data_IF_395617427425
#
_entry.id   IF_395617427425
#
_cell.length_a   1.000
_cell.length_b   1.000
_cell.length_c   1.000
_cell.angle_alpha   90.00
_cell.angle_beta   90.00
_cell.angle_gamma   90.00
#
_symmetry.space_group_name_H-M   'P 1'
#
loop_
_entity.id
_entity.type
_entity.pdbx_description
1 polymer ?
#
# COMPACT_ATOMS: atom_id res chain seq x y z
N UNK A 1 22.09 -20.33 26.72
CA UNK A 1 20.67 -19.41 26.85
C UNK A 1 20.28 -18.29 26.18
N UNK A 2 19.44 -18.94 24.65
CA UNK A 2 19.50 -17.69 23.78
C UNK A 2 18.08 -16.98 23.97
N UNK A 3 17.79 -15.86 23.87
CA UNK A 3 16.74 -15.24 24.07
C UNK A 3 15.80 -15.10 23.31
N UNK A 4 14.43 -15.79 23.29
CA UNK A 4 13.96 -15.66 22.84
C UNK A 4 13.41 -14.20 21.88
N UNK A 5 13.91 -14.34 20.38
CA UNK A 5 13.27 -13.13 19.47
C UNK A 5 11.79 -12.80 19.36
N UNK A 6 11.58 -12.03 20.14
CA UNK A 6 10.08 -11.64 19.97
C UNK A 6 9.35 -11.32 18.08
N UNK A 7 8.95 -12.24 17.57
CA UNK A 7 8.34 -13.05 16.84
C UNK A 7 6.96 -11.66 17.25
N UNK A 8 6.74 -10.35 16.34
CA UNK A 8 5.95 -9.69 16.18
C UNK A 8 4.67 -11.06 16.07
N UNK A 9 3.58 -11.60 16.48
CA UNK A 9 2.48 -11.56 16.05
C UNK A 9 1.54 -10.90 15.90
N UNK A 10 1.05 -10.31 14.86
CA UNK A 10 0.07 -8.68 14.80
C UNK A 10 -1.24 -9.55 14.05
N UNK A 11 -1.34 -10.90 14.87
CA UNK A 11 -2.62 -11.49 14.80
C UNK A 11 -3.68 -11.11 15.94
N UNK A 12 -4.82 -10.20 14.95
CA UNK A 12 -5.84 -9.72 16.64
C UNK A 12 -5.64 -8.35 16.08
N UNK A 13 -5.10 -7.64 15.89
CA UNK A 13 -4.84 -6.13 15.57
C UNK A 13 -4.85 -5.58 14.26
N UNK A 14 -6.09 -4.48 13.76
CA UNK A 14 -5.71 -3.36 12.83
C UNK A 14 -4.80 -3.08 12.31
N UNK A 15 -5.14 -3.04 10.92
CA UNK A 15 -3.74 -2.85 10.30
C UNK A 15 -4.60 -1.46 9.15
N UNK A 16 -4.11 -0.25 9.77
CA UNK A 16 -4.22 0.77 8.85
C UNK A 16 -3.04 0.77 7.91
N UNK A 17 -3.23 1.14 6.83
CA UNK A 17 -2.46 1.74 5.68
C UNK A 17 -3.11 3.10 4.86
N UNK A 18 -2.09 3.45 4.46
CA UNK A 18 -1.67 4.61 4.04
C UNK A 18 -1.20 4.93 2.14
N UNK A 19 -1.65 5.62 1.62
CA UNK A 19 -0.33 6.15 0.99
C UNK A 19 0.00 7.56 1.13
N UNK A 20 1.26 7.91 1.68
CA UNK A 20 0.97 9.54 2.57
C UNK A 20 2.22 10.46 1.79
N UNK A 21 2.13 11.47 2.19
CA UNK A 21 3.25 12.72 1.83
C UNK A 21 3.79 12.96 3.04
N UNK A 22 5.19 13.34 2.90
CA UNK A 22 5.89 13.92 4.06
C UNK A 22 6.07 15.81 4.10
N UNK A 23 5.22 16.06 4.30
CA UNK A 23 4.94 17.52 4.59
C UNK A 23 5.77 17.82 5.74
N UNK A 24 6.99 19.28 5.64
CA UNK A 24 7.90 19.32 6.50
C UNK A 24 8.61 18.26 7.53
N UNK A 25 8.54 17.27 7.47
CA UNK A 25 8.95 16.11 8.51
C UNK A 25 7.93 15.22 8.89
N UNK A 26 6.47 16.12 8.56
CA UNK A 26 5.29 14.59 9.23
C UNK A 26 5.18 14.42 7.77
N UNK A 27 4.42 13.02 8.66
CA UNK A 27 3.68 11.93 7.78
C UNK A 27 2.40 12.30 7.96
N UNK A 28 1.77 12.39 6.40
CA UNK A 28 0.19 12.91 6.28
C UNK A 28 -0.08 11.99 5.16
N UNK A 29 -1.43 11.49 5.58
CA UNK A 29 -2.24 10.48 4.82
C UNK A 29 -2.65 11.38 3.68
N UNK A 30 -3.19 10.84 2.58
CA UNK A 30 -3.90 11.32 0.90
C UNK A 30 -2.41 11.77 0.36
N UNK A 31 -1.15 10.75 0.22
CA UNK A 31 -0.07 11.04 -0.78
C UNK A 31 -0.50 10.44 -1.76
N UNK A 32 0.23 10.13 -2.91
CA UNK A 32 0.63 9.85 -4.30
C UNK A 32 1.61 8.65 -4.24
N UNK A 33 1.38 7.42 -5.00
CA UNK A 33 2.45 6.60 -5.11
C UNK A 33 2.35 6.90 -7.06
N UNK A 34 3.19 6.01 -7.38
CA UNK A 34 3.48 5.86 -9.02
C UNK A 34 4.06 4.52 -9.04
N UNK A 35 3.15 4.01 -9.86
CA UNK A 35 3.92 2.87 -10.29
C UNK A 35 3.96 2.84 -11.91
N UNK A 36 4.82 1.98 -12.45
CA UNK A 36 5.56 1.69 -13.78
C UNK A 36 5.21 0.33 -13.91
N UNK A 37 4.55 0.05 -15.56
CA UNK A 37 4.66 -0.74 -16.22
C UNK A 37 5.82 -1.11 -17.15
N UNK A 38 6.64 -1.89 -17.09
CA UNK A 38 7.76 -1.81 -17.95
C UNK A 38 7.88 -2.02 -19.34
N UNK A 39 6.76 -2.91 -19.30
CA UNK A 39 6.67 -3.30 -20.86
C UNK A 39 5.78 -2.03 -21.52
N UNK A 40 5.35 -1.43 -21.21
CA UNK A 40 4.96 -0.40 -22.24
C UNK A 40 5.25 0.92 -21.80
N UNK A 41 5.84 1.35 -20.68
CA UNK A 41 6.37 2.30 -19.98
C UNK A 41 4.93 3.30 -19.52
N UNK A 42 3.94 2.75 -19.31
CA UNK A 42 2.77 3.35 -18.54
C UNK A 42 3.00 3.69 -17.24
N UNK A 43 2.19 4.61 -16.40
CA UNK A 43 2.57 5.14 -15.25
C UNK A 43 1.27 4.91 -14.84
N UNK A 44 1.56 4.44 -13.62
CA UNK A 44 -0.42 4.51 -12.85
C UNK A 44 0.27 5.12 -11.62
N UNK A 45 -0.51 6.04 -10.81
CA UNK A 45 -0.94 7.33 -9.87
C UNK A 45 -2.30 6.38 -9.30
N UNK A 46 -1.39 6.22 -8.01
CA UNK A 46 -2.45 6.00 -6.94
C UNK A 46 -2.51 6.80 -5.89
N UNK A 47 -3.55 6.83 -5.17
CA UNK A 47 -3.97 7.73 -3.58
C UNK A 47 -4.26 6.46 -3.40
N UNK A 48 -4.60 6.63 -1.77
CA UNK A 48 -5.33 5.87 -0.90
C UNK A 48 -5.06 5.54 0.85
N UNK A 49 -6.02 4.83 0.97
CA UNK A 49 -5.65 4.67 2.77
C UNK A 49 -6.92 3.30 3.08
N UNK A 50 -6.51 3.03 4.08
CA UNK A 50 -7.74 2.01 4.43
C UNK A 50 -7.35 1.12 5.49
N UNK A 51 -8.14 0.01 6.03
CA UNK A 51 -7.68 -1.04 6.94
C UNK A 51 -7.67 -2.29 6.70
N UNK A 52 -7.00 -3.40 7.45
CA UNK A 52 -6.94 -4.32 7.32
C UNK A 52 -6.73 -5.51 8.63
N UNK A 53 -7.61 -6.41 8.54
CA UNK A 53 -8.16 -7.33 9.84
C UNK A 53 -7.42 -8.51 9.44
N UNK A 54 -5.80 -8.82 9.70
CA UNK A 54 -5.79 -10.27 9.34
C UNK A 54 -6.19 -11.26 10.04
N UNK A 55 -6.65 -11.20 11.29
CA UNK A 55 -7.25 -12.00 11.89
C UNK A 55 -8.89 -12.34 11.28
N UNK A 56 -9.24 -11.66 11.07
CA UNK A 56 -11.08 -11.86 10.55
C UNK A 56 -10.83 -11.96 8.95
N UNK A 57 -9.71 -11.56 7.91
CA UNK A 57 -8.99 -12.09 6.70
C UNK A 57 -10.14 -11.06 6.25
N UNK A 58 -10.39 -10.01 6.70
CA UNK A 58 -11.40 -8.53 6.18
C UNK A 58 -10.02 -7.54 5.59
N UNK A 59 -10.47 -6.37 4.91
CA UNK A 59 -9.92 -5.13 4.09
C UNK A 59 -10.67 -4.73 3.54
N UNK A 60 -10.53 -3.28 4.00
CA UNK A 60 -11.45 -2.38 3.44
C UNK A 60 -10.46 -0.97 2.83
N UNK A 61 -11.14 -0.12 2.20
CA UNK A 61 -10.23 0.90 1.72
C UNK A 61 -10.40 1.62 -0.25
N UNK A 62 -9.49 2.08 0.06
CA UNK A 62 -9.50 2.38 -1.69
C UNK A 62 -8.88 3.46 -2.24
N UNK A 63 -9.19 4.36 -3.00
CA UNK A 63 -8.66 5.29 -3.89
C UNK A 63 -9.09 5.90 -5.35
N UNK A 64 -8.25 6.76 -5.49
CA UNK A 64 -8.08 6.94 -6.91
C UNK A 64 -6.83 6.60 -7.86
N UNK A 65 -7.23 6.07 -9.11
CA UNK A 65 -6.10 5.29 -10.11
C UNK A 65 -6.16 6.22 -11.44
N UNK A 66 -4.90 6.63 -11.48
CA UNK A 66 -4.60 7.36 -12.90
C UNK A 66 -3.43 6.75 -13.50
N UNK A 67 -4.25 5.79 -14.51
CA UNK A 67 -3.44 5.38 -16.00
C UNK A 67 -2.95 6.71 -16.47
N UNK A 68 -1.70 6.94 -16.72
CA UNK A 68 -0.99 7.44 -17.93
C UNK A 68 -0.34 6.65 -19.11
N UNK A 69 -1.02 6.50 -20.45
CA UNK A 69 -0.33 5.66 -21.17
C UNK A 69 0.50 6.88 -22.05
N UNK A 70 1.87 5.62 -22.08
CA UNK A 70 3.15 6.65 -22.60
C UNK A 70 2.96 6.67 -24.56
N UNK A 71 2.27 5.72 -24.91
CA UNK A 71 2.45 5.76 -25.90
C UNK A 71 1.46 6.92 -26.76
N UNK A 72 0.66 7.21 -26.08
CA UNK A 72 -0.50 8.10 -26.79
C UNK A 72 -0.67 9.70 -25.90
N UNK A 73 -0.07 9.86 -24.99
CA UNK A 73 -0.09 10.92 -23.60
C UNK A 73 -1.32 11.01 -23.24
N UNK A 74 -1.94 10.16 -22.90
CA UNK A 74 -3.08 10.49 -22.00
C UNK A 74 -3.57 9.94 -21.06
N UNK A 75 -4.41 10.71 -20.36
CA UNK A 75 -4.70 10.08 -18.73
C UNK A 75 -6.78 9.27 -18.92
N UNK A 76 -6.60 8.33 -18.19
CA UNK A 76 -7.39 7.74 -18.22
C UNK A 76 -7.52 7.64 -15.81
N UNK A 77 -8.98 8.24 -15.52
CA UNK A 77 -9.19 8.29 -14.26
C UNK A 77 -10.07 7.29 -13.94
N UNK A 78 -9.71 6.18 -13.02
CA UNK A 78 -10.53 5.51 -12.46
C UNK A 78 -10.51 5.77 -10.74
N UNK A 79 -11.54 4.31 -9.55
CA UNK A 79 -11.48 4.53 -8.26
C UNK A 79 -11.00 2.98 -7.95
N UNK A 80 -10.20 2.87 -7.55
CA UNK A 80 -10.41 1.34 -7.10
C UNK A 80 -10.82 1.43 -5.62
N UNK A 81 -11.60 0.31 -5.01
CA UNK A 81 -12.11 -0.52 -4.10
C UNK A 81 -11.56 -1.57 -3.47
N UNK A 82 -10.61 -1.69 -1.98
CA UNK A 82 -10.70 -3.25 -1.34
C UNK A 82 -11.75 -4.11 -1.86
N UNK A 83 -11.35 -5.09 -1.88
CA UNK A 83 -12.82 -5.97 -1.50
C UNK A 83 -12.51 -7.29 -1.01
N UNK A 84 -11.55 -7.52 -0.38
CA UNK A 84 -10.77 -8.74 0.55
C UNK A 84 -9.63 -8.47 1.00
N UNK A 85 -9.06 -8.94 1.94
CA UNK A 85 -7.73 -9.23 2.48
C UNK A 85 -7.28 -10.56 1.54
N UNK A 86 -5.78 -10.55 1.24
CA UNK A 86 -4.98 -11.59 0.99
C UNK A 86 -3.98 -12.20 1.80
N UNK A 87 -3.32 -11.17 1.88
CA UNK A 87 -1.77 -11.79 3.52
C UNK A 87 -1.45 -10.45 4.14
N UNK A 88 -0.73 -10.68 5.36
CA UNK A 88 0.15 -9.44 5.61
C UNK A 88 1.36 -9.78 6.88
N UNK A 89 2.51 -9.73 6.71
CA UNK A 89 3.21 -10.02 6.94
C UNK A 89 4.22 -8.49 7.60
N UNK A 90 4.36 -8.88 8.91
CA UNK A 90 4.43 -7.36 9.56
C UNK A 90 6.09 -7.30 9.47
N UNK A 91 6.40 -6.44 9.48
CA UNK A 91 8.08 -6.05 9.84
C UNK A 91 9.15 -5.11 10.54
N UNK A 92 7.96 -4.34 11.64
CA UNK A 92 8.35 -3.37 12.76
C UNK A 92 9.34 -2.54 12.33
N UNK A 93 10.40 -2.05 12.67
CA UNK A 93 11.07 -0.68 12.55
C UNK A 93 10.52 0.56 13.19
N UNK A 94 10.90 1.65 12.93
CA UNK A 94 10.35 3.12 13.38
C UNK A 94 10.61 3.82 12.77
N UNK A 95 9.32 4.90 12.51
CA UNK A 95 9.07 5.89 12.20
C UNK A 95 9.78 7.38 12.98
N UNK A 96 10.78 7.72 11.72
CA UNK A 96 12.18 8.75 12.32
C UNK A 96 11.28 10.00 11.75
N UNK A 97 10.10 10.17 11.19
CA UNK A 97 9.56 11.88 11.28
C UNK A 97 8.28 11.49 12.14
N UNK A 98 7.66 13.27 12.39
CA UNK A 98 5.99 13.35 12.96
C UNK A 98 5.19 12.58 12.58
N UNK A 99 4.46 12.00 13.49
CA UNK A 99 3.32 10.99 12.65
C UNK A 99 2.13 11.41 12.80
N UNK A 100 0.83 12.51 11.50
CA UNK A 100 0.27 13.13 11.87
C UNK A 100 -1.03 12.19 11.72
N UNK A 101 -0.65 10.90 11.23
CA UNK A 101 -1.94 9.98 10.78
C UNK A 101 -2.09 9.36 12.04
N UNK A 102 -1.37 8.53 12.79
CA UNK A 102 -1.56 7.57 14.32
C UNK A 102 -0.56 7.99 15.17
N UNK A 103 -0.30 7.01 15.84
CA UNK A 103 0.90 7.48 16.85
C UNK A 103 2.11 6.46 16.28
N UNK A 104 2.90 7.58 16.22
CA UNK A 104 4.31 6.89 15.98
C UNK A 104 5.49 5.48 16.25
N UNK A 105 4.02 5.00 17.55
CA UNK A 105 4.30 3.83 18.23
C UNK A 105 4.15 2.67 17.59
N UNK A 106 2.80 3.08 16.76
CA UNK A 106 2.12 2.05 16.33
C UNK A 106 2.32 1.86 14.64
N UNK A 107 3.60 2.34 14.24
CA UNK A 107 4.30 2.67 12.86
C UNK A 107 4.62 1.41 12.71
N UNK A 108 5.25 1.16 11.20
CA UNK A 108 5.04 -0.64 11.38
C UNK A 108 5.59 -0.57 9.41
N UNK A 109 7.14 -1.55 9.28
CA UNK A 109 7.12 -1.85 8.20
C UNK A 109 6.12 -2.80 7.67
N UNK A 110 5.91 -3.05 6.78
CA UNK A 110 5.57 -4.93 6.41
C UNK A 110 5.27 -5.06 4.91
N UNK A 111 4.75 -5.61 4.55
CA UNK A 111 3.37 -6.33 3.39
C UNK A 111 2.32 -6.51 3.48
N UNK A 112 1.61 -5.69 3.29
CA UNK A 112 0.29 -5.54 2.61
C UNK A 112 -0.66 -5.99 1.84
N UNK A 113 -0.97 -7.47 1.48
CA UNK A 113 -1.29 -7.63 -0.11
C UNK A 113 -2.92 -7.63 0.35
N UNK A 114 -4.18 -6.92 -0.65
CA UNK A 114 -5.82 -7.12 -0.66
C UNK A 114 -5.98 -7.31 -2.21
N UNK A 115 -6.82 -7.39 -2.49
CA UNK A 115 -7.82 -8.10 -3.40
C UNK A 115 -8.94 -6.33 -3.61
N UNK A 116 -8.61 -6.33 -4.96
CA UNK A 116 -9.15 -5.26 -5.54
C UNK A 116 -10.46 -4.79 -6.75
N UNK A 117 -10.98 -4.06 -6.30
CA UNK A 117 -11.86 -3.97 -7.91
C UNK A 117 -11.61 -2.47 -8.56
N UNK A 118 -11.35 -2.32 -9.67
CA UNK A 118 -10.99 -0.89 -10.31
C UNK A 118 -12.19 -0.83 -11.42
N UNK A 119 -13.13 0.61 -11.04
CA UNK A 119 -14.19 1.07 -12.19
C UNK A 119 -13.10 2.28 -13.03
N UNK A 120 -13.36 1.62 -14.09
CA UNK A 120 -13.51 2.32 -15.52
C UNK A 120 -14.24 3.50 -15.53
N UNK A 121 -13.94 4.54 -15.90
CA UNK A 121 -14.73 5.82 -16.42
C UNK A 121 -15.81 5.40 -17.56
N UNK A 122 -15.95 4.07 -18.25
CA UNK A 122 -16.94 3.44 -18.97
C UNK A 122 -17.98 2.78 -18.48
N UNK A 123 -17.68 2.45 -17.01
CA UNK A 123 -18.42 1.68 -16.35
C UNK A 123 -17.87 0.17 -16.37
N UNK A 124 -17.13 -0.01 -16.80
CA UNK A 124 -16.63 -1.62 -16.87
C UNK A 124 -15.79 -1.54 -15.13
N UNK A 125 -15.40 -2.76 -14.64
CA UNK A 125 -14.27 -2.72 -13.61
C UNK A 125 -13.59 -4.01 -13.97
N UNK A 126 -12.73 -4.00 -13.62
CA UNK A 126 -11.53 -4.97 -13.48
C UNK A 126 -10.83 -5.13 -12.37
N UNK A 127 -11.11 -6.68 -11.95
CA UNK A 127 -10.58 -7.04 -10.47
C UNK A 127 -8.89 -7.18 -10.05
N UNK A 128 -8.09 -7.50 -9.57
CA UNK A 128 -6.87 -7.16 -9.54
C UNK A 128 -6.21 -7.02 -7.71
N UNK A 129 -5.05 -7.19 -7.84
CA UNK A 129 -3.92 -7.13 -6.45
C UNK A 129 -3.26 -5.94 -6.34
N UNK A 130 -3.31 -5.36 -4.80
CA UNK A 130 -2.50 -4.20 -4.70
C UNK A 130 -1.77 -4.40 -3.67
N UNK A 131 -0.88 -5.02 -3.80
CA UNK A 131 0.30 -4.84 -2.47
C UNK A 131 0.75 -3.45 -1.98
N UNK A 132 0.74 -3.63 -0.90
CA UNK A 132 1.89 -1.63 -0.36
C UNK A 132 2.60 -2.65 0.66
N UNK A 133 3.87 -1.80 0.48
CA UNK A 133 4.89 -2.24 0.98
C UNK A 133 5.71 -1.13 1.91
N UNK A 134 5.65 -0.88 3.12
CA UNK A 134 6.16 -0.21 4.16
C UNK A 134 7.32 -0.29 4.32
N UNK A 135 8.40 0.72 4.25
CA UNK A 135 9.66 0.03 4.59
C UNK A 135 10.03 1.13 5.61
N UNK A 136 10.51 0.58 6.96
CA UNK A 136 10.53 2.09 8.03
C UNK A 136 12.18 1.45 8.56
N UNK A 137 13.52 2.05 8.89
CA UNK A 137 14.13 1.82 9.64
C UNK A 137 14.13 0.92 10.64
N UNK A 138 15.45 -0.04 10.78
CA UNK A 138 15.34 -1.12 11.74
C UNK A 138 14.26 -2.19 11.38
N UNK A 139 13.87 -2.17 10.67
CA UNK A 139 12.46 -3.73 9.49
C UNK A 139 13.73 -4.81 10.40
N UNK A 140 12.73 -5.58 10.27
CA UNK A 140 13.23 -6.94 10.39
C UNK A 140 12.69 -8.16 8.69
N UNK A 141 11.80 -7.30 8.14
CA UNK A 141 12.25 -7.28 6.78
C UNK A 141 12.66 -6.36 6.08
N UNK A 142 13.31 -6.87 4.86
CA UNK A 142 13.87 -5.92 3.49
C UNK A 142 12.80 -5.95 2.90
N UNK A 143 12.10 -4.81 2.62
CA UNK A 143 10.83 -4.82 1.35
C UNK A 143 11.36 -3.54 0.65
N UNK A 144 11.04 -3.55 -0.81
CA UNK A 144 10.99 -2.37 -1.52
C UNK A 144 9.77 -1.54 -1.26
N UNK A 145 9.95 0.09 -0.55
CA UNK A 145 9.03 0.56 -0.26
C UNK A 145 8.05 0.49 -1.63
N UNK A 146 6.87 1.09 -1.31
CA UNK A 146 5.58 1.60 -2.16
C UNK A 146 5.04 0.46 -2.70
N UNK A 147 4.26 0.60 -3.78
CA UNK A 147 2.87 -0.24 -4.36
C UNK A 147 3.40 -1.22 -5.66
N UNK A 148 2.60 -2.63 -5.37
CA UNK A 148 2.96 -3.61 -7.14
C UNK A 148 1.30 -3.54 -6.99
N UNK A 149 0.95 -3.39 -8.03
CA UNK A 149 -0.56 -3.87 -8.74
C UNK A 149 -0.56 -4.43 -9.98
N UNK A 150 -1.39 -5.50 -9.99
CA UNK A 150 -1.44 -6.91 -10.56
C UNK A 150 -3.17 -6.86 -11.19
N UNK A 151 -3.18 -7.20 -12.46
CA UNK A 151 -4.45 -7.76 -12.87
C UNK A 151 -3.63 -8.39 -14.10
N UNK A 152 -4.51 -10.00 -13.19
CA UNK A 152 -3.72 -11.36 -13.97
C UNK A 152 -4.10 -11.50 -15.60
N UNK A 153 -2.83 -11.54 -16.22
CA UNK A 153 -2.39 -12.09 -17.55
C UNK A 153 -2.47 -10.70 -18.31
N UNK A 154 -2.72 -9.67 -17.16
CA UNK A 154 -2.99 -8.31 -18.17
C UNK A 154 -2.07 -7.05 -18.01
N UNK A 155 -1.66 -6.88 -16.41
CA UNK A 155 -1.08 -5.96 -15.94
C UNK A 155 -0.45 -6.46 -14.85
N UNK A 156 1.18 -5.78 -15.03
CA UNK A 156 2.13 -5.77 -13.86
C UNK A 156 2.98 -4.01 -13.75
N UNK A 157 2.80 -4.07 -12.59
CA UNK A 157 2.81 -2.83 -12.05
C UNK A 157 3.57 -2.50 -10.96
N UNK A 158 4.73 -1.68 -11.38
CA UNK A 158 5.77 -2.05 -9.79
C UNK A 158 6.07 -0.53 -9.34
N UNK A 159 7.14 -0.17 -8.19
CA UNK A 159 6.73 1.03 -7.51
C UNK A 159 8.12 1.80 -8.32
N UNK A 160 7.27 2.98 -8.57
CA UNK A 160 8.72 4.09 -8.92
C UNK A 160 8.79 5.11 -8.29
N UNK A 161 7.91 5.76 -7.72
CA UNK A 161 7.87 6.86 -6.60
C UNK A 161 7.10 6.79 -5.75
N UNK A 162 7.25 7.10 -4.01
CA UNK A 162 6.25 7.32 -3.02
C UNK A 162 6.40 6.77 -2.00
N UNK A 163 5.82 7.06 -1.02
CA UNK A 163 5.89 6.56 0.19
C UNK A 163 4.44 5.96 1.01
N UNK A 164 4.48 4.81 1.69
CA UNK A 164 3.43 4.36 2.07
C UNK A 164 3.99 4.13 3.96
N UNK A 165 2.62 4.11 4.85
CA UNK A 165 3.08 3.85 6.04
C UNK A 165 1.91 3.01 6.68
N UNK A 166 1.87 1.74 7.72
CA UNK A 166 1.17 1.27 8.24
C UNK A 166 1.38 1.91 9.66
N UNK A 167 0.17 1.22 10.35
CA UNK A 167 0.12 1.81 11.63
C UNK A 167 -1.08 0.09 12.12
N UNK A 168 -0.34 -0.70 13.17
CA UNK A 168 -0.98 -1.89 13.44
C UNK A 168 -1.53 -1.08 14.78
N UNK A 169 -2.60 -1.48 14.99
CA UNK A 169 -3.31 -0.50 16.47
C UNK A 169 -3.93 -1.47 17.00
N UNK A 170 -3.67 -1.26 18.56
CA UNK A 170 -3.39 -1.89 19.89
C UNK A 170 -4.58 -1.90 19.90
#
# INVERSE_FOLDING_TARGET
MIPALAQPRALGHTVRWDLVQIVRGTALAGGVDVGIHAATGDTFTLTGSGDAEPAEADATGGGIIVHHFAATNTDSMGVYVVTGFIDWQPGGGQLLVADGIGHASEASSGVLKMAIRIFLPSGAFRDGTLTVNCRLPGATVDVEEGIQLTIAGTLNVVQHSGVTLFHIQK
#
